data_IF_245303966877
#
_entry.id   IF_245303966877
#
_cell.length_a   1.000
_cell.length_b   1.000
_cell.length_c   1.000
_cell.angle_alpha   90.00
_cell.angle_beta   90.00
_cell.angle_gamma   90.00
#
_symmetry.space_group_name_H-M   'P 1'
#
loop_
_entity.id
_entity.type
_entity.pdbx_description
1 polymer ?
#
# COMPACT_ATOMS: atom_id res chain seq x y z
N UNK A 1 -4.33 -11.86 -0.26
CA UNK A 1 -4.17 -11.46 -2.00
C UNK A 1 -5.71 -10.87 -2.24
N UNK A 2 -6.94 -11.53 -2.15
CA UNK A 2 -7.63 -10.82 -2.51
C UNK A 2 -8.22 -9.30 -2.18
N UNK A 3 -8.08 -8.90 -0.80
CA UNK A 3 -8.19 -7.75 -0.51
C UNK A 3 -7.42 -6.40 -0.50
N UNK A 4 -5.87 -7.10 -1.29
CA UNK A 4 -4.81 -6.04 -1.70
C UNK A 4 -5.57 -5.28 -3.13
N UNK A 5 -5.79 -6.74 -3.89
CA UNK A 5 -6.42 -6.40 -5.15
C UNK A 5 -7.41 -5.68 -5.64
N UNK A 6 -8.67 -5.48 -4.67
CA UNK A 6 -10.02 -5.19 -4.32
C UNK A 6 -9.99 -3.88 -3.95
N UNK A 7 -8.88 -3.17 -3.10
CA UNK A 7 -9.01 -2.54 -1.89
C UNK A 7 -9.50 -0.79 -2.93
N UNK A 8 -8.87 -0.59 -3.86
CA UNK A 8 -9.08 0.37 -4.70
C UNK A 8 -9.79 -0.11 -5.90
N UNK A 9 -10.97 -0.92 -6.06
CA UNK A 9 -11.29 -1.39 -7.49
C UNK A 9 -12.52 -0.08 -7.49
N UNK A 10 -12.96 0.79 -6.41
CA UNK A 10 -13.59 1.87 -6.94
C UNK A 10 -13.62 3.06 -6.80
N UNK A 11 -12.43 3.11 -6.71
CA UNK A 11 -11.23 4.82 -6.22
C UNK A 11 -11.67 5.58 -7.92
N UNK A 12 -12.31 4.87 -9.49
CA UNK A 12 -12.12 5.33 -10.56
C UNK A 12 -13.20 6.01 -10.60
N UNK A 13 -14.43 5.20 -10.40
CA UNK A 13 -15.53 5.74 -10.24
C UNK A 13 -16.12 6.83 -8.97
N UNK A 14 -15.58 6.55 -8.01
CA UNK A 14 -15.85 7.16 -6.42
C UNK A 14 -14.88 7.76 -5.90
N UNK A 15 -14.18 8.63 -6.38
CA UNK A 15 -12.79 9.19 -6.29
C UNK A 15 -13.23 10.28 -4.98
N UNK A 16 -13.93 10.21 -4.45
CA UNK A 16 -13.88 11.26 -2.68
C UNK A 16 -13.68 10.47 -1.48
N UNK A 17 -13.27 11.21 -0.80
CA UNK A 17 -13.58 10.11 0.55
C UNK A 17 -14.92 9.95 1.45
N UNK A 18 -15.53 11.02 0.71
CA UNK A 18 -17.24 10.38 1.20
C UNK A 18 -18.05 9.22 0.43
N UNK A 19 -17.03 8.64 -0.36
CA UNK A 19 -17.64 7.34 -1.06
C UNK A 19 -16.59 6.44 -1.25
N UNK A 20 -15.39 6.83 -1.54
CA UNK A 20 -14.37 5.94 -1.69
C UNK A 20 -13.39 5.32 -0.18
N UNK A 21 -13.85 4.61 0.99
CA UNK A 21 -14.18 3.00 -0.31
C UNK A 21 -15.57 2.44 0.38
N UNK A 22 -16.59 3.65 0.55
CA UNK A 22 -17.62 2.78 1.06
C UNK A 22 -18.39 2.92 0.35
N UNK A 23 -19.13 3.03 -0.68
CA UNK A 23 -19.29 2.49 -2.16
C UNK A 23 -18.86 0.97 -2.54
N UNK A 24 -17.63 1.51 -2.90
CA UNK A 24 -17.22 -0.16 -3.18
C UNK A 24 -17.63 -1.17 -2.14
N UNK A 25 -17.52 -1.20 -0.67
CA UNK A 25 -17.96 -2.01 0.18
C UNK A 25 -19.35 -2.25 -0.40
N UNK A 26 -20.61 -1.39 -0.59
CA UNK A 26 -21.78 -1.85 -0.66
C UNK A 26 -21.99 -2.38 -1.72
N UNK A 27 -21.01 -2.85 -3.02
CA UNK A 27 -20.82 -3.62 -4.19
C UNK A 27 -20.38 -4.94 -4.07
N UNK A 28 -19.08 -4.97 -2.89
CA UNK A 28 -18.46 -6.19 -2.37
C UNK A 28 -19.55 -7.09 -1.41
N UNK A 29 -20.15 -6.25 -0.85
CA UNK A 29 -21.33 -7.21 -0.20
C UNK A 29 -22.76 -7.41 -0.96
N UNK A 30 -22.80 -6.91 -1.77
CA UNK A 30 -23.99 -7.51 -3.26
C UNK A 30 -23.48 -8.16 -4.04
N UNK A 31 -22.79 -8.46 -4.43
CA UNK A 31 -21.52 -9.42 -4.76
C UNK A 31 -21.26 -10.88 -4.19
N UNK A 32 -21.59 -10.58 -2.62
CA UNK A 32 -21.05 -11.95 -1.84
C UNK A 32 -19.74 -12.18 -0.94
N UNK A 33 -19.11 -11.49 -0.98
CA UNK A 33 -18.02 -11.36 -0.68
C UNK A 33 -17.54 -11.33 0.57
N UNK A 34 -17.21 -12.44 1.35
CA UNK A 34 -16.92 -12.18 3.12
C UNK A 34 -17.22 -10.52 3.70
N UNK A 35 -17.68 -10.70 5.28
CA UNK A 35 -17.71 -9.60 5.58
C UNK A 35 -15.99 -9.05 6.19
N UNK A 36 -15.51 -9.93 6.56
CA UNK A 36 -14.03 -10.13 6.84
C UNK A 36 -13.39 -9.59 5.42
N UNK A 37 -13.62 -9.57 4.64
CA UNK A 37 -12.57 -8.74 3.15
C UNK A 37 -13.35 -7.55 2.94
N UNK A 38 -14.48 -7.03 3.32
CA UNK A 38 -15.03 -6.28 3.15
C UNK A 38 -15.08 -5.08 4.53
N UNK A 39 -14.75 -5.17 5.82
CA UNK A 39 -13.88 -4.51 6.41
C UNK A 39 -12.68 -4.22 6.73
N UNK A 40 -11.65 -5.41 6.41
CA UNK A 40 -10.69 -5.15 6.00
C UNK A 40 -10.57 -3.63 4.59
N UNK A 41 -11.52 -3.73 3.51
CA UNK A 41 -11.43 -2.93 2.44
C UNK A 41 -11.96 -1.20 3.34
N UNK A 42 -12.93 -1.37 4.36
CA UNK A 42 -13.31 -0.17 4.36
C UNK A 42 -12.48 0.51 5.43
N UNK A 43 -11.21 -0.25 6.40
CA UNK A 43 -10.20 0.51 7.16
C UNK A 43 -9.13 0.98 6.69
N UNK A 44 -8.84 0.69 5.44
CA UNK A 44 -7.82 1.26 4.91
C UNK A 44 -8.50 2.44 4.14
N UNK A 45 -9.89 2.89 4.25
CA UNK A 45 -9.99 4.67 4.31
C UNK A 45 -10.39 5.01 6.14
N UNK A 46 -8.61 5.64 6.19
CA UNK A 46 -8.92 5.99 8.06
C UNK A 46 -9.77 7.09 8.20
N UNK A 47 -10.33 8.11 7.37
CA UNK A 47 -11.25 9.03 7.40
C UNK A 47 -12.31 8.41 7.80
N UNK A 48 -12.90 7.22 7.51
CA UNK A 48 -14.22 6.74 8.01
C UNK A 48 -14.10 6.25 9.76
N UNK A 49 -12.93 6.31 10.22
CA UNK A 49 -12.77 6.10 11.77
C UNK A 49 -12.91 4.73 12.30
N UNK A 50 -12.73 3.58 11.71
CA UNK A 50 -13.22 2.39 11.80
C UNK A 50 -11.98 1.50 12.77
N UNK A 51 -11.85 0.97 13.71
CA UNK A 51 -10.66 0.21 14.27
C UNK A 51 -9.91 -0.79 13.28
N UNK A 52 -8.76 -0.87 12.91
CA UNK A 52 -8.66 -2.40 12.33
C UNK A 52 -8.14 -3.11 13.58
N UNK A 53 -9.04 -4.54 13.66
CA UNK A 53 -8.83 -5.37 14.90
C UNK A 53 -8.38 -6.38 14.58
N UNK A 54 -8.22 -6.92 13.22
CA UNK A 54 -7.86 -8.32 13.20
C UNK A 54 -6.04 -7.78 12.30
N UNK A 55 -4.92 -8.86 11.71
CA UNK A 55 -4.46 -9.31 11.21
C UNK A 55 -4.41 -8.69 9.85
N UNK A 56 -5.30 -9.10 8.98
CA UNK A 56 -5.70 -8.89 7.40
C UNK A 56 -5.77 -7.34 7.45
N UNK A 57 -6.74 -6.27 8.41
CA UNK A 57 -7.34 -4.69 7.97
C UNK A 57 -5.08 -3.80 8.57
N UNK A 58 -5.13 -4.70 9.93
CA UNK A 58 -3.12 -4.16 9.39
C UNK A 58 -2.49 -4.04 8.56
N UNK A 59 -2.46 -5.54 7.97
CA UNK A 59 -1.81 -5.72 6.51
C UNK A 59 -1.90 -5.13 5.79
N UNK A 60 -3.30 -5.13 5.34
CA UNK A 60 -3.68 -3.67 4.14
C UNK A 60 -3.20 -2.61 4.39
N UNK A 61 -3.68 -2.17 5.49
CA UNK A 61 -3.12 -1.02 5.81
C UNK A 61 -1.61 -0.30 5.94
N UNK A 62 -0.95 -1.55 6.24
CA UNK A 62 0.42 -1.17 6.38
C UNK A 62 0.63 -1.14 5.27
N UNK A 63 0.68 -1.97 4.09
CA UNK A 63 1.12 -2.31 2.69
C UNK A 63 0.85 -1.50 1.69
N UNK A 64 -0.32 -0.53 1.77
CA UNK A 64 -0.85 0.56 1.14
C UNK A 64 -0.03 1.49 0.78
N UNK A 65 0.31 2.35 1.19
CA UNK A 65 0.77 4.04 1.32
C UNK A 65 2.63 2.99 0.72
N UNK A 66 3.13 1.90 1.89
CA UNK A 66 4.04 1.63 1.77
C UNK A 66 4.33 1.34 0.06
N UNK A 67 3.84 0.42 -0.46
CA UNK A 67 3.95 -0.18 -1.95
C UNK A 67 4.00 0.92 -2.92
N UNK A 68 3.40 2.39 -2.77
CA UNK A 68 2.96 3.40 -3.77
C UNK A 68 4.41 4.05 -3.34
N UNK A 69 5.06 3.74 -2.55
CA UNK A 69 6.40 5.04 -1.82
C UNK A 69 7.04 4.06 -2.79
N UNK A 70 7.39 2.37 -2.37
CA UNK A 70 8.76 2.14 -2.92
C UNK A 70 8.53 2.04 -4.56
N UNK A 71 7.62 1.59 -5.06
CA UNK A 71 7.10 2.16 -6.64
C UNK A 71 8.22 3.19 -7.00
N UNK A 72 7.72 4.57 -6.06
CA UNK A 72 8.04 5.84 -6.58
C UNK A 72 9.86 5.96 -6.57
N UNK A 73 10.44 5.28 -5.49
CA UNK A 73 11.48 4.96 -5.18
C UNK A 73 12.28 4.05 -6.58
N UNK A 74 11.30 3.35 -6.74
CA UNK A 74 12.11 2.74 -7.79
C UNK A 74 11.91 3.06 -9.34
N UNK A 75 11.14 4.02 -9.65
CA UNK A 75 11.01 4.59 -11.09
C UNK A 75 11.86 6.19 -10.78
N UNK A 76 12.92 6.42 -9.80
CA UNK A 76 13.83 7.10 -10.03
C UNK A 76 15.04 6.89 -9.88
N UNK A 77 15.29 5.43 -10.06
CA UNK A 77 16.21 5.13 -10.24
C UNK A 77 17.03 4.54 -11.64
N UNK A 78 18.45 4.84 -11.56
CA UNK A 78 18.58 4.91 -13.45
C UNK A 78 17.99 3.22 -14.44
N UNK A 79 17.87 2.73 -13.71
CA UNK A 79 17.07 1.25 -14.91
C UNK A 79 15.72 1.15 -13.90
N UNK A 80 15.26 2.12 -13.20
CA UNK A 80 13.77 2.12 -13.02
C UNK A 80 13.36 0.74 -12.41
N UNK A 81 14.54 -0.05 -11.41
CA UNK A 81 14.37 -1.27 -11.00
C UNK A 81 14.03 -1.28 -9.48
N UNK A 82 13.01 -2.30 -9.14
CA UNK A 82 12.86 -2.33 -7.61
C UNK A 82 14.67 -3.20 -7.05
N UNK A 83 14.99 -3.84 -7.77
CA UNK A 83 16.33 -3.84 -7.33
C UNK A 83 17.35 -3.48 -7.15
N UNK A 84 17.69 -2.20 -7.64
CA UNK A 84 18.09 -0.71 -7.08
C UNK A 84 17.38 -0.05 -5.87
N UNK A 85 16.61 -0.49 -5.25
CA UNK A 85 15.66 0.27 -3.85
C UNK A 85 16.27 -0.81 -2.93
N UNK A 86 16.72 -0.32 -2.23
CA UNK A 86 16.86 -0.73 -0.39
C UNK A 86 16.26 0.03 0.56
N UNK A 87 16.42 -0.72 2.08
CA UNK A 87 16.12 -0.11 2.93
C UNK A 87 16.51 1.34 3.36
N UNK A 88 17.73 1.79 3.14
CA UNK A 88 18.23 3.12 3.35
C UNK A 88 17.89 3.94 2.38
N UNK A 89 17.68 3.99 0.77
CA UNK A 89 17.01 4.55 -0.11
C UNK A 89 15.76 4.97 0.24
N UNK A 90 14.85 4.06 0.33
CA UNK A 90 13.29 4.13 1.20
C UNK A 90 13.27 5.51 1.99
N UNK A 91 14.25 5.33 3.54
CA UNK A 91 14.51 6.50 4.40
C UNK A 91 15.09 7.24 4.04
N UNK A 92 16.26 7.46 3.00
CA UNK A 92 16.45 8.91 2.43
C UNK A 92 15.06 9.21 2.21
N UNK A 93 14.48 9.08 1.03
CA UNK A 93 13.41 9.57 0.05
C UNK A 93 12.26 9.84 1.54
N UNK A 94 12.09 9.19 2.30
CA UNK A 94 11.31 9.62 3.34
C UNK A 94 11.16 10.97 4.04
N UNK A 95 12.42 11.18 3.86
CA UNK A 95 12.65 12.55 4.48
C UNK A 95 12.57 13.90 3.65
N UNK A 96 12.71 13.47 2.16
CA UNK A 96 12.35 14.24 1.21
C UNK A 96 10.61 15.07 0.96
N UNK A 97 9.95 15.58 1.57
CA UNK A 97 8.46 16.35 1.67
C UNK A 97 8.54 16.48 0.19
N UNK A 98 9.28 16.99 -0.63
CA UNK A 98 8.79 16.94 -2.25
C UNK A 98 8.14 15.67 -2.72
N UNK A 99 9.43 15.05 -2.42
CA UNK A 99 8.93 13.06 -3.03
C UNK A 99 8.08 12.32 -2.95
N UNK A 100 7.30 12.12 -3.87
CA UNK A 100 6.25 11.22 -3.79
C UNK A 100 5.09 12.22 -2.69
N UNK A 101 4.86 13.29 -2.98
CA UNK A 101 3.83 14.23 -2.03
C UNK A 101 2.63 13.68 -1.45
N UNK A 102 1.86 12.86 -2.40
CA UNK A 102 0.56 12.41 -2.05
C UNK A 102 0.66 11.59 -0.84
N UNK A 103 1.80 10.46 -1.32
CA UNK A 103 1.54 9.72 -0.16
C UNK A 103 2.04 9.74 1.42
N UNK A 104 1.47 9.32 2.09
CA UNK A 104 1.38 9.75 3.47
C UNK A 104 2.50 8.61 4.45
N UNK A 105 3.56 9.68 4.86
CA UNK A 105 4.58 9.07 5.89
C UNK A 105 4.29 8.62 6.95
N UNK A 106 3.39 9.26 7.56
CA UNK A 106 2.62 8.88 8.72
C UNK A 106 2.23 8.14 8.94
N UNK A 107 1.11 7.25 7.63
CA UNK A 107 0.59 6.09 7.40
C UNK A 107 1.23 4.95 7.62
N UNK A 108 2.79 5.25 6.30
CA UNK A 108 3.72 4.42 6.41
C UNK A 108 4.19 3.57 7.84
N UNK A 109 4.39 4.99 8.70
CA UNK A 109 5.30 4.72 10.13
C UNK A 109 3.89 3.95 10.78
N UNK A 110 2.75 4.41 11.42
CA UNK A 110 1.42 3.88 11.78
C UNK A 110 1.32 2.41 11.27
N UNK A 111 1.62 2.38 10.05
CA UNK A 111 1.27 0.85 9.82
C UNK A 111 1.85 -0.07 10.31
N UNK A 112 3.27 0.11 10.06
CA UNK A 112 4.48 -0.72 10.81
C UNK A 112 4.14 -1.15 12.28
N UNK A 113 3.31 0.25 12.74
CA UNK A 113 3.69 0.40 14.51
C UNK A 113 1.98 -0.57 14.49
N UNK A 114 1.10 -0.55 14.16
CA UNK A 114 -0.05 -1.28 14.14
C UNK A 114 0.10 -3.04 13.72
N UNK A 115 1.27 -3.39 13.10
CA UNK A 115 1.61 -4.78 12.97
C UNK A 115 2.61 -5.16 13.97
N UNK A 116 2.93 -4.45 14.90
CA UNK A 116 3.74 -4.67 15.77
C UNK A 116 5.36 -4.85 15.19
N UNK A 117 5.83 -4.56 14.23
CA UNK A 117 7.39 -4.87 13.42
C UNK A 117 8.10 -3.49 13.60
N UNK A 118 9.13 -4.09 13.74
CA UNK A 118 10.09 -2.29 13.29
C UNK A 118 9.67 -1.64 11.99
N UNK A 119 10.04 -0.38 11.63
CA UNK A 119 9.97 0.28 10.13
C UNK A 119 10.77 -0.20 9.05
N UNK A 120 11.83 -0.71 9.94
CA UNK A 120 12.92 -0.98 8.73
C UNK A 120 12.70 -2.54 7.93
N UNK A 121 12.39 -3.12 9.23
CA UNK A 121 11.75 -4.88 8.96
C UNK A 121 10.75 -5.24 7.87
N UNK A 122 9.60 -4.14 7.93
CA UNK A 122 8.84 -3.88 6.94
C UNK A 122 8.88 -3.59 6.00
N UNK A 123 9.89 -2.37 5.79
CA UNK A 123 9.79 -1.86 4.85
C UNK A 123 10.49 -2.98 3.76
N UNK A 124 12.26 -3.73 3.96
CA UNK A 124 13.10 -4.54 3.87
C UNK A 124 12.14 -5.59 2.85
N UNK A 125 10.89 -6.01 4.16
CA UNK A 125 10.25 -7.18 3.36
C UNK A 125 9.01 -6.84 2.05
N UNK A 126 8.83 -6.01 2.37
CA UNK A 126 7.63 -5.21 1.32
C UNK A 126 8.52 -5.06 -0.11
N UNK A 127 9.98 -4.53 0.13
CA UNK A 127 10.95 -4.21 -0.91
C UNK A 127 10.96 -6.17 -1.42
N UNK A 128 11.50 -6.68 -0.47
CA UNK A 128 11.83 -8.11 -1.31
C UNK A 128 10.21 -8.99 -1.94
N UNK A 129 9.33 -8.79 -1.00
CA UNK A 129 8.04 -8.93 -1.88
C UNK A 129 7.71 -8.51 -3.23
N UNK A 130 7.88 -7.11 -3.30
CA UNK A 130 7.80 -6.69 -4.59
C UNK A 130 9.12 -6.97 -5.81
N UNK A 131 9.85 -7.28 -5.36
CA UNK A 131 10.62 -7.69 -6.37
C UNK A 131 11.04 -9.76 -6.75
N UNK A 132 10.40 -9.82 -5.82
CA UNK A 132 9.63 -11.35 -6.35
C UNK A 132 8.64 -11.09 -7.45
N UNK A 133 7.97 -10.02 -7.59
CA UNK A 133 6.97 -9.76 -8.28
C UNK A 133 7.25 -8.37 -9.71
N UNK A 134 8.73 -7.99 -9.76
CA UNK A 134 9.24 -6.94 -10.45
C UNK A 134 8.71 -6.97 -11.82
N UNK A 135 8.98 -8.75 -12.93
CA UNK A 135 8.51 -8.58 -13.81
C UNK A 135 7.03 -7.91 -14.32
N UNK A 136 6.12 -8.26 -13.41
CA UNK A 136 4.55 -8.26 -12.97
C UNK A 136 4.19 -7.08 -13.61
N UNK A 137 5.23 -5.90 -12.39
CA UNK A 137 4.77 -4.66 -11.82
C UNK A 137 5.36 -3.75 -12.95
N UNK A 138 6.40 -4.52 -14.27
CA UNK A 138 7.31 -3.45 -14.95
C UNK A 138 8.18 -2.73 -14.33
N UNK A 139 9.18 -3.50 -13.16
CA UNK A 139 9.61 -2.92 -12.44
C UNK A 139 10.98 -3.63 -11.90
N UNK A 140 11.47 -4.54 -13.31
CA UNK A 140 12.53 -5.25 -13.03
C UNK A 140 13.57 -4.62 -13.82
N UNK A 141 13.94 -3.26 -14.15
CA UNK A 141 14.86 -2.39 -15.00
C UNK A 141 14.80 -3.07 -16.64
N UNK A 142 15.37 -1.95 -17.26
CA UNK A 142 15.71 -2.06 -18.52
C UNK A 142 16.94 -3.64 -18.46
N UNK A 143 15.95 -4.27 -19.34
CA UNK A 143 17.12 -5.44 -19.71
C UNK A 143 18.61 -5.05 -20.78
N UNK A 144 19.77 -4.76 -20.36
CA UNK A 144 20.50 -4.19 -20.94
C UNK A 144 20.57 -5.31 -22.12
#
# INVERSE_FOLDING_TARGET
AIVGLLHDFDYEIHPTPETHPAEGAKILRQRGYPEEVVYAILTHGDHLGLERRGPLEKALFACDELTGFVTAVALVRPHKSLFEVDVAAVRKKMKDKAFARAVSRDDIVRGAQELGVPLEEHIDLVIKAMQGRAEELGLQGAVS
#
